data_IF_369891237608
#
_entry.id   IF_369891237608
#
_cell.length_a   1.000
_cell.length_b   1.000
_cell.length_c   1.000
_cell.angle_alpha   90.00
_cell.angle_beta   90.00
_cell.angle_gamma   90.00
#
_symmetry.space_group_name_H-M   'P 1'
#
loop_
_entity.id
_entity.type
_entity.pdbx_description
1 polymer ?
#
# COMPACT_ATOMS: atom_id res chain seq x y z
N UNK A 1 5.28 15.46 18.62
CA UNK A 1 5.42 14.44 17.81
C UNK A 1 5.73 14.44 16.57
N UNK A 2 7.56 14.53 16.20
CA UNK A 2 7.98 14.85 14.86
C UNK A 2 9.15 14.23 14.43
N UNK A 3 9.19 12.53 14.28
CA UNK A 3 10.31 12.05 14.15
C UNK A 3 9.87 10.80 13.08
N UNK A 4 10.70 10.29 12.93
CA UNK A 4 11.09 8.97 11.77
C UNK A 4 11.38 7.79 12.74
N UNK A 5 10.83 7.02 12.85
CA UNK A 5 11.22 5.42 13.80
C UNK A 5 11.37 4.22 12.78
N UNK A 6 12.68 3.69 12.41
CA UNK A 6 12.58 2.83 11.65
C UNK A 6 12.60 1.70 12.63
N UNK A 7 11.76 0.56 11.94
CA UNK A 7 11.71 -0.75 12.72
C UNK A 7 13.39 -1.49 12.90
N UNK A 8 14.07 -1.97 13.89
CA UNK A 8 15.41 -2.38 14.12
C UNK A 8 16.07 -3.08 13.36
N UNK A 9 15.15 -3.99 12.26
CA UNK A 9 15.58 -5.74 11.55
C UNK A 9 14.77 -4.95 10.27
N UNK A 10 15.80 -5.93 9.22
CA UNK A 10 15.76 -6.44 7.76
C UNK A 10 15.96 -7.47 7.68
N UNK A 11 14.69 -8.16 6.93
CA UNK A 11 13.28 -7.81 6.99
C UNK A 11 12.81 -7.51 7.98
N UNK A 12 11.41 -6.38 7.61
CA UNK A 12 10.61 -6.21 8.72
C UNK A 12 9.45 -7.47 8.78
N UNK A 13 8.72 -7.81 9.79
CA UNK A 13 8.06 -8.99 10.20
C UNK A 13 6.73 -8.90 9.32
N UNK A 14 6.49 -7.99 7.93
CA UNK A 14 5.71 -8.01 6.94
C UNK A 14 6.05 -9.10 6.10
N UNK A 15 7.30 -9.12 5.64
CA UNK A 15 7.80 -10.03 4.66
C UNK A 15 7.78 -11.48 5.12
N UNK A 16 7.90 -12.04 6.40
CA UNK A 16 7.60 -13.55 6.66
C UNK A 16 6.24 -13.66 6.66
N UNK A 17 5.66 -12.56 7.44
CA UNK A 17 3.85 -12.90 7.42
C UNK A 17 3.27 -13.08 5.92
N UNK A 18 3.74 -12.34 5.16
CA UNK A 18 3.07 -12.46 3.23
C UNK A 18 3.75 -13.72 3.06
N UNK A 19 4.63 -14.29 3.49
CA UNK A 19 5.46 -15.75 3.33
C UNK A 19 4.38 -17.03 3.50
N UNK A 20 3.36 -16.88 4.98
CA UNK A 20 2.85 -17.86 5.33
C UNK A 20 1.67 -17.52 4.38
N UNK A 21 1.38 -16.78 3.65
CA UNK A 21 0.15 -16.76 2.40
C UNK A 21 1.04 -17.31 1.35
N UNK A 22 1.84 -16.73 0.66
CA UNK A 22 2.23 -17.19 -0.16
C UNK A 22 4.13 -17.77 -0.07
N UNK A 23 4.34 -18.95 0.19
CA UNK A 23 5.78 -19.34 0.79
C UNK A 23 6.53 -18.99 -0.68
N UNK A 24 6.22 -18.90 -2.09
CA UNK A 24 7.06 -18.47 -2.68
C UNK A 24 7.90 -17.48 -3.23
N UNK A 25 6.78 -16.51 -2.29
CA UNK A 25 6.71 -14.70 -2.41
C UNK A 25 8.63 -14.63 -2.27
N UNK A 26 9.78 -13.81 -2.91
CA UNK A 26 10.70 -13.94 -2.84
C UNK A 26 9.99 -12.05 -2.22
N UNK A 27 10.68 -11.62 -1.10
CA UNK A 27 10.13 -10.27 -0.86
C UNK A 27 11.21 -9.80 0.67
N UNK A 28 11.68 -8.85 0.83
CA UNK A 28 12.71 -8.41 1.78
C UNK A 28 11.69 -6.49 1.71
N UNK A 29 10.99 -6.95 2.91
CA UNK A 29 9.99 -5.55 3.37
C UNK A 29 11.16 -4.68 4.47
N UNK A 30 10.86 -3.67 4.16
CA UNK A 30 11.25 -2.57 5.43
C UNK A 30 9.97 -1.49 5.81
N UNK A 31 9.93 -1.04 7.38
CA UNK A 31 8.88 -0.57 7.37
C UNK A 31 9.48 0.55 8.71
N UNK A 32 8.61 2.04 8.68
CA UNK A 32 9.35 3.16 9.16
C UNK A 32 8.03 3.42 9.68
N UNK A 33 7.93 4.29 11.13
CA UNK A 33 6.88 4.80 11.81
C UNK A 33 7.08 6.04 11.58
N UNK A 34 5.80 6.87 11.21
CA UNK A 34 5.74 8.11 10.90
C UNK A 34 4.75 8.95 11.86
N UNK A 35 4.32 10.40 12.07
CA UNK A 35 3.75 10.73 12.46
C UNK A 35 2.53 10.93 11.93
N UNK A 36 1.48 10.01 10.85
CA UNK A 36 0.76 10.00 10.72
C UNK A 36 -0.64 9.14 11.10
N UNK A 37 -1.75 9.38 11.22
CA UNK A 37 -2.80 8.76 11.91
C UNK A 37 -4.03 7.92 11.09
N UNK A 38 -3.68 8.00 9.28
CA UNK A 38 -4.87 8.15 8.59
C UNK A 38 -4.66 6.59 7.75
N UNK A 39 -3.56 6.51 7.10
CA UNK A 39 -3.28 5.27 6.96
C UNK A 39 -1.68 4.91 6.34
N UNK A 40 -1.55 3.91 6.23
CA UNK A 40 0.17 3.56 5.41
C UNK A 40 0.27 4.01 4.31
N UNK A 41 1.44 3.88 4.15
CA UNK A 41 2.10 4.00 2.41
C UNK A 41 2.69 2.58 2.22
N UNK A 42 2.43 2.15 0.90
CA UNK A 42 3.62 1.18 0.77
C UNK A 42 4.39 2.08 -0.44
N UNK A 43 5.68 1.58 -0.61
CA UNK A 43 6.40 1.30 -2.01
C UNK A 43 7.00 0.29 -2.19
N UNK A 44 6.93 -0.12 -3.63
CA UNK A 44 7.11 -1.40 -4.02
C UNK A 44 8.19 -1.29 -5.29
N UNK A 45 9.14 -1.51 -5.03
CA UNK A 45 10.25 -2.05 -6.50
C UNK A 45 9.72 -3.72 -6.68
N UNK A 46 9.42 -3.65 -8.08
CA UNK A 46 9.70 -5.39 -7.99
C UNK A 46 10.04 -5.75 -9.85
N UNK A 47 10.62 -6.95 -9.33
CA UNK A 47 11.22 -8.09 -10.74
C UNK A 47 10.14 -8.04 -11.05
N UNK A 48 9.68 -8.15 -11.91
CA UNK A 48 9.08 -9.22 -12.84
C UNK A 48 9.33 -10.29 -13.62
N UNK A 49 9.17 -11.82 -13.49
CA UNK A 49 9.80 -12.76 -14.07
C UNK A 49 9.79 -12.77 -15.75
N UNK A 50 8.96 -11.77 -16.08
CA UNK A 50 9.19 -11.58 -17.82
C UNK A 50 9.00 -9.64 -17.84
N UNK A 51 9.17 -9.48 -19.05
CA UNK A 51 9.05 -8.03 -19.61
C UNK A 51 7.42 -8.18 -19.59
N UNK A 52 6.73 -7.11 -19.06
CA UNK A 52 5.05 -6.66 -19.37
C UNK A 52 5.06 -4.88 -19.54
N UNK A 53 4.39 -4.80 -20.36
CA UNK A 53 4.00 -3.19 -20.67
C UNK A 53 3.23 -2.86 -19.40
N UNK A 54 3.24 -1.33 -18.96
CA UNK A 54 2.64 -1.06 -17.80
C UNK A 54 0.81 -1.27 -17.95
N UNK A 55 0.38 -1.32 -19.56
CA UNK A 55 -1.17 -1.46 -19.60
C UNK A 55 -1.21 -2.96 -18.61
N UNK A 56 -0.74 -4.08 -19.01
CA UNK A 56 -0.97 -5.16 -18.48
C UNK A 56 -1.01 -5.18 -17.01
N UNK A 57 0.23 -4.49 -16.30
CA UNK A 57 0.48 -4.30 -15.29
C UNK A 57 -1.16 -3.84 -14.51
N UNK A 58 -1.20 -2.84 -15.14
CA UNK A 58 -2.50 -1.94 -14.73
C UNK A 58 -4.15 -2.72 -14.94
N UNK A 59 -4.14 -3.65 -15.97
CA UNK A 59 -5.57 -4.67 -16.15
C UNK A 59 -5.29 -5.74 -15.22
N UNK A 60 -4.11 -5.99 -14.59
CA UNK A 60 -4.23 -7.42 -13.51
C UNK A 60 -4.72 -6.33 -12.31
N UNK A 61 -4.18 -5.05 -11.68
CA UNK A 61 -4.97 -4.22 -10.64
C UNK A 61 -6.59 -4.29 -11.05
N UNK A 62 -6.52 -3.98 -12.04
CA UNK A 62 -8.29 -3.69 -12.24
C UNK A 62 -9.17 -5.09 -11.84
N UNK A 63 -8.21 -6.39 -12.91
CA UNK A 63 -9.31 -7.07 -12.34
C UNK A 63 -9.09 -8.08 -11.17
N UNK A 64 -8.04 -7.77 -10.38
CA UNK A 64 -8.06 -8.27 -8.95
C UNK A 64 -9.05 -7.62 -8.41
N UNK A 65 -9.66 -8.01 -7.08
CA UNK A 65 -11.05 -7.59 -6.26
C UNK A 65 -10.26 -6.68 -5.09
N UNK A 66 -11.35 -5.72 -4.94
CA UNK A 66 -10.68 -4.77 -3.56
C UNK A 66 -9.45 -4.40 -3.83
N UNK A 67 -9.20 -3.81 -4.87
CA UNK A 67 -7.86 -2.92 -5.65
C UNK A 67 -8.38 -1.76 -6.32
N UNK A 68 -8.19 -0.58 -5.75
CA UNK A 68 -8.24 0.60 -6.68
C UNK A 68 -7.32 1.35 -7.35
N UNK A 69 -7.77 2.14 -8.02
CA UNK A 69 -6.93 2.79 -8.97
C UNK A 69 -6.71 4.02 -8.49
N UNK A 70 -5.88 4.93 -8.47
CA UNK A 70 -5.84 6.49 -8.02
C UNK A 70 -5.29 7.32 -8.98
N UNK A 71 -5.73 8.32 -9.27
CA UNK A 71 -5.18 9.11 -10.16
C UNK A 71 -4.55 10.94 -9.43
N UNK A 72 -4.06 10.84 -9.62
CA UNK A 72 -3.22 12.19 -8.56
C UNK A 72 -3.70 13.68 -9.41
N UNK A 73 -4.68 13.48 -10.76
CA UNK A 73 -5.20 14.25 -11.17
C UNK A 73 -6.72 14.29 -10.88
N UNK A 74 -6.84 13.67 -10.39
CA UNK A 74 -8.50 14.07 -10.01
C UNK A 74 -8.21 14.40 -8.56
N UNK A 75 -7.50 15.28 -8.29
CA UNK A 75 -7.09 15.64 -6.62
C UNK A 75 -6.72 14.78 -6.13
N UNK A 76 -6.73 13.48 -6.08
CA UNK A 76 -6.36 12.19 -4.72
C UNK A 76 -4.90 11.90 -4.67
N UNK A 77 -4.36 13.75 -4.18
CA UNK A 77 -2.83 13.31 -4.32
C UNK A 77 -2.22 13.21 -3.04
N UNK A 78 -3.02 12.56 -1.67
CA UNK A 78 -2.34 12.22 -0.80
C UNK A 78 -3.36 11.53 0.28
N UNK A 79 -2.72 10.93 1.15
CA UNK A 79 -3.46 9.91 1.69
C UNK A 79 -4.86 10.41 2.39
N UNK A 80 -5.02 11.48 2.96
CA UNK A 80 -5.88 12.52 3.75
C UNK A 80 -7.39 12.37 2.24
N UNK A 81 -7.00 12.83 1.13
CA UNK A 81 -7.93 12.69 0.22
C UNK A 81 -8.32 11.96 -0.22
N UNK A 82 -7.52 10.66 -0.05
CA UNK A 82 -8.32 9.71 -0.11
C UNK A 82 -8.98 8.65 0.60
N UNK A 83 -8.35 9.16 2.13
CA UNK A 83 -9.81 8.97 2.92
C UNK A 83 -10.71 10.08 3.22
N UNK A 84 -10.50 11.09 2.77
CA UNK A 84 -12.08 11.69 2.17
C UNK A 84 -12.87 11.29 1.24
N UNK A 85 -12.73 10.68 0.21
CA UNK A 85 -13.14 9.99 -1.18
C UNK A 85 -14.02 8.89 -0.37
N UNK A 86 -13.03 7.65 0.48
CA UNK A 86 -14.13 6.90 1.08
C UNK A 86 -15.27 7.54 1.99
N UNK A 87 -15.25 8.87 2.73
CA UNK A 87 -16.44 9.21 3.38
C UNK A 87 -17.44 9.57 2.52
N UNK A 88 -16.35 10.28 1.21
CA UNK A 88 -17.88 11.23 0.63
C UNK A 88 -18.86 9.81 -0.16
N UNK A 89 -17.62 8.46 -0.26
CA UNK A 89 -18.96 7.43 -0.99
C UNK A 89 -19.26 6.10 -0.04
N UNK A 90 -19.92 7.11 1.16
CA UNK A 90 -20.57 6.63 2.29
C UNK A 90 -20.31 5.50 2.99
N UNK A 91 -18.09 5.03 3.02
CA UNK A 91 -17.69 3.93 3.27
C UNK A 91 -17.78 4.52 4.40
N UNK A 92 -18.47 3.52 5.83
CA UNK A 92 -17.80 3.90 7.19
C UNK A 92 -16.44 3.36 7.59
N UNK A 93 -15.28 4.15 7.91
CA UNK A 93 -14.88 4.18 8.56
C UNK A 93 -15.52 3.43 10.40
N UNK A 94 -15.25 1.74 10.27
CA UNK A 94 -15.62 1.66 11.78
C UNK A 94 -14.38 1.11 12.33
N UNK A 95 -13.77 2.36 12.80
CA UNK A 95 -13.05 2.70 14.29
C UNK A 95 -12.81 4.04 14.43
N UNK A 96 -13.25 3.94 16.24
CA UNK A 96 -12.74 5.27 16.93
C UNK A 96 -11.52 5.86 16.35
N UNK A 97 -10.92 7.12 15.93
CA UNK A 97 -9.35 7.45 16.48
C UNK A 97 -9.50 7.44 18.18
#
# INVERSE_FOLDING_TARGET
MNTLVPEPEIPSHQGPDAQKVDPDLDVVTMAVKVPETIAHLHYWSVQLTRNAEKEEVLDAFRASSRIALVRTADGLTAINTNKELMADLDRAVRQPI
#
